data_IF_022465626221
#
_entry.id   IF_022465626221
#
_cell.length_a   1.000
_cell.length_b   1.000
_cell.length_c   1.000
_cell.angle_alpha   90.00
_cell.angle_beta   90.00
_cell.angle_gamma   90.00
#
_symmetry.space_group_name_H-M   'P 1'
#
loop_
_entity.id
_entity.type
_entity.pdbx_description
1 polymer ?
#
# COMPACT_ATOMS: atom_id res chain seq x y z
N UNK A 1 -7.27 -2.29 1.46
CA UNK A 1 -7.42 -1.49 -0.15
C UNK A 1 -9.16 -1.16 0.06
N UNK A 2 -9.75 -0.34 -0.34
CA UNK A 2 -11.02 0.69 -0.64
C UNK A 2 -11.94 -0.71 -0.63
N UNK A 3 -13.14 -0.51 -0.57
CA UNK A 3 -14.36 -1.25 -0.84
C UNK A 3 -14.77 -1.89 -2.57
N UNK A 4 -14.82 -0.86 -2.87
CA UNK A 4 -14.55 -0.61 -4.30
C UNK A 4 -13.35 -1.30 -5.06
N UNK A 5 -12.48 -1.14 -4.80
CA UNK A 5 -11.46 -2.78 -5.60
C UNK A 5 -11.97 -3.57 -5.27
N UNK A 6 -12.21 -4.32 -4.02
CA UNK A 6 -12.71 -5.71 -3.95
C UNK A 6 -13.89 -5.83 -4.93
N UNK A 7 -14.95 -5.09 -4.62
CA UNK A 7 -15.72 -4.93 -5.77
C UNK A 7 -15.97 -5.26 -7.28
N UNK A 8 -14.85 -4.53 -7.82
CA UNK A 8 -14.27 -4.78 -8.84
C UNK A 8 -13.05 -5.81 -9.17
N UNK A 9 -12.89 -6.23 -8.44
CA UNK A 9 -11.92 -7.50 -8.06
C UNK A 9 -12.53 -8.86 -9.15
N UNK A 10 -13.94 -8.78 -7.97
CA UNK A 10 -14.61 -9.55 -7.91
C UNK A 10 -15.38 -10.04 -9.43
N UNK A 11 -16.29 -8.37 -9.62
CA UNK A 11 -17.07 -8.29 -10.77
C UNK A 11 -15.50 -8.91 -12.16
N UNK A 12 -14.98 -8.10 -12.41
CA UNK A 12 -14.10 -8.58 -13.36
C UNK A 12 -13.07 -9.29 -13.22
N UNK A 13 -13.85 -10.36 -12.90
CA UNK A 13 -12.95 -11.88 -12.12
C UNK A 13 -10.95 -11.74 -12.40
N UNK A 14 -10.73 -10.98 -11.80
CA UNK A 14 -9.60 -10.18 -11.37
C UNK A 14 -8.60 -9.90 -12.64
N UNK A 15 -9.28 -9.45 -14.12
CA UNK A 15 -8.90 -8.73 -14.96
C UNK A 15 -8.89 -7.86 -14.76
N UNK A 16 -8.79 -6.60 -16.13
CA UNK A 16 -8.94 -5.29 -15.84
C UNK A 16 -8.96 -4.21 -14.99
N UNK A 17 -7.56 -4.80 -14.32
CA UNK A 17 -7.31 -3.65 -13.23
C UNK A 17 -6.53 -2.37 -14.11
N UNK A 18 -6.94 -1.37 -12.99
CA UNK A 18 -6.34 0.13 -13.91
C UNK A 18 -4.84 0.12 -13.39
N UNK A 19 -4.39 0.24 -12.13
CA UNK A 19 -3.35 -0.17 -11.67
C UNK A 19 -3.13 -1.22 -10.82
N UNK A 20 -1.69 -1.82 -10.91
CA UNK A 20 -1.26 -2.97 -9.60
C UNK A 20 -0.13 -1.90 -8.59
N UNK A 21 -0.26 -2.20 -7.23
CA UNK A 21 0.67 -1.81 -6.15
C UNK A 21 0.39 -2.39 -5.17
N UNK A 22 0.05 -1.90 -4.02
CA UNK A 22 -0.03 -3.07 -2.90
C UNK A 22 -1.44 -3.71 -2.85
N UNK A 23 -2.57 -2.85 -3.86
CA UNK A 23 -3.53 -3.88 -4.07
C UNK A 23 -3.82 -3.66 -5.91
N UNK A 24 -4.56 -4.58 -6.36
CA UNK A 24 -5.37 -3.99 -7.33
C UNK A 24 -5.77 -3.14 -7.40
N UNK A 25 -6.58 -1.95 -8.56
CA UNK A 25 -7.25 -0.89 -8.60
C UNK A 25 -8.10 -0.97 -9.54
N UNK A 26 -9.44 -0.77 -9.10
CA UNK A 26 -10.39 -1.04 -10.28
C UNK A 26 -11.36 0.18 -10.04
N UNK A 27 -11.27 1.13 -8.53
CA UNK A 27 -12.18 2.74 -8.49
C UNK A 27 -10.72 3.37 -8.83
N UNK A 28 -10.58 4.64 -7.88
CA UNK A 28 -9.80 5.88 -8.25
C UNK A 28 -8.24 4.94 -8.42
N UNK A 29 -7.75 5.45 -9.85
CA UNK A 29 -6.38 5.51 -9.58
C UNK A 29 -5.86 6.27 -9.33
N UNK A 30 -5.80 7.31 -9.35
CA UNK A 30 -5.08 8.67 -9.10
C UNK A 30 -4.87 8.66 -7.47
N UNK A 31 -5.65 8.28 -7.06
CA UNK A 31 -5.91 8.42 -5.41
C UNK A 31 -5.01 7.29 -4.88
N UNK A 32 -5.36 6.20 -5.70
CA UNK A 32 -4.82 4.61 -5.20
C UNK A 32 -2.97 5.04 -5.24
N UNK A 33 -2.63 5.92 -6.17
CA UNK A 33 -1.15 5.44 -6.26
C UNK A 33 -0.93 6.91 -5.39
N UNK A 34 -1.47 7.84 -5.07
CA UNK A 34 -0.89 8.67 -4.10
C UNK A 34 -0.70 7.80 -2.79
N UNK A 35 -1.74 6.83 -2.03
CA UNK A 35 -1.88 6.25 -0.91
C UNK A 35 -0.33 5.14 -1.39
N UNK A 36 0.01 4.49 -2.57
CA UNK A 36 1.17 3.51 -2.36
C UNK A 36 2.48 4.10 -2.49
N UNK A 37 2.41 5.21 -2.93
CA UNK A 37 3.77 6.38 -2.82
C UNK A 37 3.96 6.86 -1.27
N UNK A 38 2.85 6.83 -0.31
CA UNK A 38 2.92 7.46 1.10
C UNK A 38 3.54 6.03 1.56
N UNK A 39 3.37 4.75 1.60
CA UNK A 39 3.40 3.46 1.75
C UNK A 39 4.65 3.22 1.51
N UNK A 40 5.21 3.32 0.25
CA UNK A 40 6.26 2.65 -0.17
C UNK A 40 7.44 4.30 0.24
N UNK A 41 7.25 4.84 1.02
CA UNK A 41 7.92 6.30 1.43
C UNK A 41 7.97 6.01 2.90
N UNK A 42 7.17 5.29 3.46
CA UNK A 42 6.81 5.21 4.98
C UNK A 42 7.76 3.71 5.25
N UNK A 43 7.98 2.83 3.98
CA UNK A 43 8.92 1.58 4.38
C UNK A 43 9.70 1.75 4.33
N UNK A 44 10.47 2.52 2.99
CA UNK A 44 11.75 2.94 2.73
C UNK A 44 12.25 3.48 4.06
N UNK A 45 11.73 4.52 4.86
CA UNK A 45 12.40 5.37 6.10
C UNK A 45 12.41 4.43 6.72
N UNK A 46 11.35 3.09 7.20
CA UNK A 46 11.83 2.54 8.29
C UNK A 46 12.57 1.13 8.24
N UNK A 47 12.73 0.76 7.14
CA UNK A 47 13.66 -0.12 6.26
C UNK A 47 15.08 0.43 6.54
N UNK A 48 15.18 1.66 6.25
CA UNK A 48 16.58 2.49 6.54
C UNK A 48 16.84 2.28 8.06
N UNK A 49 16.04 2.65 8.93
CA UNK A 49 16.45 2.67 10.20
C UNK A 49 16.60 1.79 10.49
N UNK A 50 15.91 0.75 10.54
CA UNK A 50 16.38 -0.84 10.95
C UNK A 50 17.50 -1.19 10.68
N UNK A 51 17.84 -1.02 9.09
CA UNK A 51 19.41 -1.71 8.96
C UNK A 51 20.39 -0.61 9.13
N UNK A 52 20.16 0.53 10.12
CA UNK A 52 21.09 1.12 10.87
C UNK A 52 21.08 1.30 12.14
N UNK A 53 20.43 -0.14 12.42
CA UNK A 53 20.47 -1.10 13.88
C UNK A 53 19.19 0.08 15.40
N UNK A 54 18.63 0.55 14.48
CA UNK A 54 17.04 0.92 15.30
C UNK A 54 16.31 -0.32 15.33
N UNK A 55 15.83 -1.06 16.73
CA UNK A 55 15.38 -1.81 17.10
C UNK A 55 14.18 -1.70 16.97
N UNK A 56 12.89 -3.17 16.37
CA UNK A 56 12.06 -2.62 15.78
C UNK A 56 10.76 -2.34 16.80
N UNK A 57 10.76 -2.27 18.30
CA UNK A 57 10.38 -2.05 19.07
C UNK A 57 10.49 -0.17 19.54
N UNK A 58 11.66 0.46 19.06
CA UNK A 58 11.43 1.83 18.98
C UNK A 58 11.03 2.28 17.54
N UNK A 59 10.55 1.09 16.57
CA UNK A 59 9.95 1.78 15.22
C UNK A 59 8.41 1.66 15.24
N UNK A 60 8.02 0.71 16.15
CA UNK A 60 6.76 1.24 16.30
C UNK A 60 5.82 2.32 17.05
N UNK A 61 4.45 2.58 17.14
CA UNK A 61 3.73 4.01 17.41
C UNK A 61 3.35 3.32 19.03
N UNK A 62 3.87 4.07 19.94
CA UNK A 62 3.22 3.98 21.13
C UNK A 62 1.74 3.44 21.21
N UNK A 63 1.06 2.69 21.63
CA UNK A 63 -0.30 2.40 21.74
C UNK A 63 -0.65 3.27 22.92
#
# INVERSE_FOLDING_TARGET
YPPEDVKGFIENKACGCKCKGCWKVYGDEAAARKIFARYKKCTAIYCELFKNGRSLDKLTVAA
#
